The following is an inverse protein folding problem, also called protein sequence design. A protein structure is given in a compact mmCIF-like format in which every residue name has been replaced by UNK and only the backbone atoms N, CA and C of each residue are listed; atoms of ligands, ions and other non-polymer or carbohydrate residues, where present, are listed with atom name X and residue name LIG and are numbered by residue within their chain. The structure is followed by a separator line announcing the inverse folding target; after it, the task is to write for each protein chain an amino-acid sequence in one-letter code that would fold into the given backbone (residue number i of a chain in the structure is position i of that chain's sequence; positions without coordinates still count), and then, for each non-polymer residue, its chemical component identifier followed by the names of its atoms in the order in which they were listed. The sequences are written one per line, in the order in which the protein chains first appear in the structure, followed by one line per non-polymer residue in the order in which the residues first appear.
data_IF_929725096347
#
_entry.id   IF_929725096347
#
_cell.length_a   1.000
_cell.length_b   1.000
_cell.length_c   1.000
_cell.angle_alpha   90.00
_cell.angle_beta   90.00
_cell.angle_gamma   90.00
#
_symmetry.space_group_name_H-M   'P 1'
#
loop_
_entity.id
_entity.type
_entity.pdbx_description
1 polymer ?
#
# COMPACT_ATOMS: atom_id res chain seq x y z
N UNK A 1 23.99 -19.06 -26.25
CA UNK A 1 22.85 -19.53 -25.89
C UNK A 1 21.93 -18.88 -25.14
N UNK A 2 20.73 -18.31 -25.29
CA UNK A 2 19.67 -18.10 -24.37
C UNK A 2 18.98 -19.10 -23.75
N UNK A 3 19.21 -19.83 -22.64
CA UNK A 3 18.75 -21.15 -21.85
C UNK A 3 17.27 -20.76 -21.61
N UNK A 4 15.99 -21.44 -21.75
CA UNK A 4 14.71 -21.14 -21.86
C UNK A 4 14.74 -21.55 -20.20
N UNK A 5 13.99 -20.88 -19.27
CA UNK A 5 13.58 -21.50 -18.34
C UNK A 5 12.16 -21.87 -18.12
N UNK A 6 11.60 -22.97 -17.52
CA UNK A 6 10.26 -23.00 -17.48
C UNK A 6 9.78 -22.26 -16.14
N UNK A 7 8.78 -21.04 -16.71
CA UNK A 7 8.24 -19.98 -15.61
C UNK A 7 6.80 -20.86 -15.62
N UNK A 8 6.82 -22.03 -15.30
CA UNK A 8 5.26 -22.75 -14.12
C UNK A 8 4.53 -22.17 -13.40
N UNK A 9 4.48 -20.88 -13.40
CA UNK A 9 3.40 -20.02 -12.60
C UNK A 9 2.11 -21.05 -12.23
N UNK A 10 1.50 -21.69 -11.55
CA UNK A 10 0.52 -22.15 -11.31
C UNK A 10 -0.24 -21.36 -10.11
N UNK A 11 -0.73 -19.93 -10.84
CA UNK A 11 -1.43 -18.85 -10.23
C UNK A 11 -2.41 -19.16 -10.96
N UNK A 12 -3.60 -20.16 -10.86
CA UNK A 12 -5.22 -20.29 -11.58
C UNK A 12 -5.73 -18.88 -11.05
N UNK A 13 -5.64 -17.68 -11.82
CA UNK A 13 -6.24 -16.61 -11.31
C UNK A 13 -6.89 -16.19 -12.85
N UNK A 14 -8.19 -16.51 -12.54
CA UNK A 14 -9.70 -16.31 -13.73
C UNK A 14 -10.46 -15.37 -13.59
N UNK A 15 -9.96 -14.46 -12.15
CA UNK A 15 -11.17 -13.64 -11.79
C UNK A 15 -10.44 -12.22 -11.68
N UNK A 16 -9.72 -11.95 -11.80
CA UNK A 16 -8.58 -10.55 -11.67
C UNK A 16 -8.99 -9.58 -12.82
N UNK A 17 -9.36 -8.37 -12.56
CA UNK A 17 -9.85 -7.26 -13.53
C UNK A 17 -8.51 -6.75 -14.44
N UNK A 18 -8.87 -7.33 -15.30
CA UNK A 18 -7.49 -6.93 -16.82
C UNK A 18 -6.38 -5.27 -17.07
N UNK A 19 -6.40 -4.58 -15.74
CA UNK A 19 -5.86 -3.12 -15.67
C UNK A 19 -6.30 -2.97 -14.27
N UNK A 20 -5.29 -2.08 -13.94
CA UNK A 20 -4.65 -0.86 -12.62
C UNK A 20 -4.34 -2.33 -11.63
N UNK A 21 -3.76 -1.54 -10.13
CA UNK A 21 -3.08 -2.18 -9.30
C UNK A 21 -3.96 -2.86 -8.47
N UNK A 22 -3.80 -3.94 -8.01
CA UNK A 22 -5.04 -4.72 -7.02
C UNK A 22 -4.45 -5.05 -5.76
N UNK A 23 -4.66 -4.29 -4.78
CA UNK A 23 -3.87 -5.03 -3.62
C UNK A 23 -4.45 -6.22 -3.28
N UNK A 24 -3.17 -6.86 -2.40
CA UNK A 24 -3.31 -8.61 -2.18
C UNK A 24 -3.09 -9.41 -1.46
N UNK A 25 -3.62 -9.62 -0.50
CA UNK A 25 -2.58 -10.83 0.71
C UNK A 25 -2.70 -11.95 -0.21
N UNK A 26 -1.03 -12.36 -0.21
CA UNK A 26 -0.41 -13.63 -0.71
C UNK A 26 0.20 -14.32 0.31
N UNK A 27 -0.09 -15.66 0.39
CA UNK A 27 0.34 -16.59 1.53
C UNK A 27 1.66 -17.27 0.44
N UNK A 28 2.68 -17.42 0.89
CA UNK A 28 4.00 -18.34 0.11
C UNK A 28 4.57 -19.36 1.35
N UNK A 29 4.31 -20.56 1.07
CA UNK A 29 4.55 -21.71 1.67
C UNK A 29 4.22 -21.45 3.25
N UNK A 30 3.11 -20.90 3.61
CA UNK A 30 2.62 -20.62 4.82
C UNK A 30 2.56 -19.16 5.42
N UNK A 31 4.01 -18.44 4.64
CA UNK A 31 4.04 -16.98 5.07
C UNK A 31 3.09 -16.09 4.39
N UNK A 32 2.16 -15.40 5.02
CA UNK A 32 1.41 -13.80 4.68
C UNK A 32 2.48 -13.04 4.29
N UNK A 33 1.68 -11.92 3.42
CA UNK A 33 2.65 -10.87 3.11
C UNK A 33 1.20 -9.99 2.06
N UNK A 34 1.33 -8.49 2.84
CA UNK A 34 0.77 -7.76 2.00
C UNK A 34 1.47 -6.91 0.34
N UNK A 35 0.61 -7.38 -0.80
CA UNK A 35 1.08 -7.01 -1.44
C UNK A 35 0.26 -6.51 -2.58
N UNK A 36 0.89 -5.89 -4.01
CA UNK A 36 0.61 -5.52 -4.96
C UNK A 36 0.35 -6.40 -5.99
N UNK A 37 -0.33 -6.43 -7.10
CA UNK A 37 -0.43 -7.32 -8.28
C UNK A 37 -0.33 -6.06 -9.07
N UNK A 38 0.84 -6.18 -10.29
CA UNK A 38 1.11 -5.31 -11.25
C UNK A 38 0.27 -5.50 -12.26
N UNK A 39 -0.36 -4.78 -13.51
CA UNK A 39 -0.27 -5.21 -14.69
C UNK A 39 0.37 -5.05 -15.41
N UNK A 40 0.19 -6.43 -16.33
CA UNK A 40 1.20 -6.91 -17.98
C UNK A 40 0.24 -6.61 -19.13
N UNK A 41 0.47 -7.03 -20.29
CA UNK A 41 0.21 -7.34 -21.63
C UNK A 41 -0.72 -8.48 -21.63
N UNK A 42 -0.51 -9.38 -20.31
CA UNK A 42 -1.86 -10.73 -20.36
C UNK A 42 -1.71 -11.25 -18.94
N UNK A 43 -2.35 -9.94 -18.28
CA UNK A 43 -2.61 -10.52 -17.02
C UNK A 43 -1.98 -9.13 -15.68
N UNK A 44 -1.65 -10.12 -14.46
CA UNK A 44 -0.99 -9.55 -13.29
C UNK A 44 0.05 -10.58 -13.07
N UNK A 45 1.90 -10.00 -12.50
CA UNK A 45 2.07 -10.35 -11.79
C UNK A 45 2.45 -10.24 -10.72
N UNK A 46 3.32 -10.81 -9.75
CA UNK A 46 3.78 -10.32 -8.42
C UNK A 46 5.24 -10.31 -8.42
N UNK A 47 5.56 -8.83 -7.75
CA UNK A 47 7.21 -9.26 -7.47
C UNK A 47 7.44 -10.10 -6.62
N UNK A 48 8.51 -11.12 -6.60
CA UNK A 48 9.17 -12.05 -5.89
C UNK A 48 10.35 -11.10 -4.99
N UNK A 49 10.20 -10.51 -4.41
CA UNK A 49 11.22 -9.75 -3.61
C UNK A 49 11.99 -10.63 -2.44
N UNK A 50 13.42 -9.95 -2.26
CA UNK A 50 14.30 -10.18 -1.49
C UNK A 50 13.87 -10.32 -0.15
N UNK A 51 12.74 -10.19 0.61
CA UNK A 51 12.43 -10.30 1.62
C UNK A 51 11.49 -11.28 1.81
N UNK A 52 10.58 -11.79 0.94
CA UNK A 52 10.07 -12.62 0.88
C UNK A 52 10.82 -14.11 0.95
N UNK A 53 11.45 -13.33 -0.11
CA UNK A 53 12.76 -15.16 -0.50
C UNK A 53 13.37 -15.39 0.73
N UNK A 54 13.90 -14.16 1.84
CA UNK A 54 14.42 -14.47 3.06
C UNK A 54 13.21 -15.29 4.32
N UNK A 55 12.16 -14.79 4.22
CA UNK A 55 11.21 -15.09 5.02
C UNK A 55 10.91 -17.25 4.59
N UNK A 56 10.53 -17.07 3.43
CA UNK A 56 10.37 -18.27 2.77
C UNK A 56 11.80 -19.13 2.60
N UNK A 57 12.94 -18.66 2.57
CA UNK A 57 13.94 -19.36 2.75
C UNK A 57 13.95 -20.45 1.19
N UNK A 58 13.82 -19.69 -0.29
CA UNK A 58 13.63 -20.49 -1.04
C UNK A 58 14.39 -20.13 -2.18
N UNK A 59 15.14 -20.70 -2.71
CA UNK A 59 16.34 -20.07 -3.90
C UNK A 59 16.16 -20.51 -5.14
N UNK A 60 16.63 -20.03 -6.18
CA UNK A 60 16.28 -20.02 -7.59
C UNK A 60 16.31 -21.55 -8.02
N UNK A 61 15.26 -21.74 -8.21
CA UNK A 61 15.20 -23.41 -8.77
C UNK A 61 14.27 -23.92 -7.70
N UNK A 62 14.09 -23.72 -6.89
CA UNK A 62 12.96 -24.10 -5.89
C UNK A 62 11.45 -23.62 -6.24
N UNK A 63 10.55 -24.74 -5.84
CA UNK A 63 9.21 -24.61 -5.93
C UNK A 63 8.32 -23.76 -4.48
N UNK A 64 7.73 -22.97 -5.08
CA UNK A 64 6.70 -22.46 -3.85
C UNK A 64 5.53 -22.49 -4.15
N UNK A 65 4.83 -22.65 -3.18
CA UNK A 65 3.23 -22.29 -3.61
C UNK A 65 2.56 -21.54 -2.83
N UNK A 66 2.06 -20.34 -3.85
CA UNK A 66 1.39 -19.03 -3.47
C UNK A 66 -0.22 -19.15 -3.42
N UNK A 67 -0.99 -18.81 -2.34
CA UNK A 67 -1.84 -18.65 -2.41
C UNK A 67 -2.42 -16.77 -2.45
N UNK A 68 -3.66 -16.17 -3.26
CA UNK A 68 -3.43 -14.98 -3.05
C UNK A 68 -5.33 -14.72 -3.03
N UNK A 69 -5.13 -13.94 -1.83
CA UNK A 69 -6.83 -12.83 -1.76
C UNK A 69 -7.01 -11.69 -1.61
N UNK A 70 -7.64 -10.89 -2.69
CA UNK A 70 -7.82 -9.86 -2.84
C UNK A 70 -7.81 -9.17 -1.36
N UNK A 71 -6.92 -8.08 -1.22
CA UNK A 71 -7.14 -7.51 0.33
C UNK A 71 -8.09 -6.51 -0.12
N UNK A 72 -9.14 -6.87 0.13
CA UNK A 72 -10.58 -5.69 0.40
C UNK A 72 -10.37 -5.52 1.78
N UNK A 73 -9.33 -5.41 2.72
CA UNK A 73 -9.35 -4.50 4.14
C UNK A 73 -9.51 -2.82 3.53
N UNK A 74 -10.12 -2.36 3.77
CA UNK A 74 -10.16 -0.93 4.02
C UNK A 74 -9.34 -0.97 5.60
N UNK A 75 -7.82 -0.84 5.28
CA UNK A 75 -7.15 -0.03 6.20
C UNK A 75 -7.80 1.14 7.16
N UNK A 76 -8.52 1.18 8.17
CA UNK A 76 -9.19 2.72 8.45
C UNK A 76 -7.70 3.14 8.64
N UNK A 77 -8.21 4.39 8.15
CA UNK A 77 -6.96 5.43 8.49
C UNK A 77 -7.15 6.03 10.35
N UNK A 78 -6.40 5.54 10.87
CA UNK A 78 -6.66 5.72 12.23
C UNK A 78 -5.85 7.54 12.41
N UNK A 79 -7.24 8.03 12.50
CA UNK A 79 -6.41 9.97 12.91
C UNK A 79 -6.41 10.12 13.67
N UNK A 80 -4.92 10.35 14.17
CA UNK A 80 -4.95 10.88 16.32
C UNK A 80 -5.73 12.12 16.51
N UNK A 81 -6.25 12.08 17.59
CA UNK A 81 -7.30 13.40 17.85
C UNK A 81 -7.15 14.73 17.97
N UNK A 82 -5.60 14.66 17.80
CA UNK A 82 -5.18 16.69 17.78
C UNK A 82 -5.39 16.88 16.25
N UNK A 83 -4.93 15.54 15.49
CA UNK A 83 -5.07 16.73 13.94
C UNK A 83 -6.50 16.39 13.54
N UNK A 84 -7.14 15.72 13.98
CA UNK A 84 -8.34 15.73 13.68
C UNK A 84 -9.10 17.01 14.34
N UNK A 85 -9.18 16.91 15.52
CA UNK A 85 -9.25 19.04 15.99
C UNK A 85 -8.90 19.61 15.49
N UNK A 86 -7.43 19.72 14.68
CA UNK A 86 -6.98 21.09 14.51
C UNK A 86 -7.59 21.19 12.96
N UNK A 87 -7.74 19.86 11.76
CA UNK A 87 -8.14 19.52 10.50
C UNK A 87 -9.97 20.70 10.82
N UNK A 88 -10.43 20.08 11.85
CA UNK A 88 -11.64 20.49 12.31
C UNK A 88 -11.82 22.13 12.26
N UNK A 89 -10.82 22.78 13.07
CA UNK A 89 -10.84 23.69 13.25
C UNK A 89 -10.19 24.53 12.63
N UNK A 90 -9.73 23.83 11.25
CA UNK A 90 -9.22 24.85 10.49
C UNK A 90 -10.44 24.19 9.00
N UNK A 91 -11.32 24.04 9.02
CA UNK A 91 -12.75 23.79 8.32
C UNK A 91 -12.01 22.78 6.88
N UNK A 92 -10.95 22.36 6.94
CA UNK A 92 -10.45 21.29 6.43
C UNK A 92 -10.55 19.74 6.41
N UNK A 93 -11.17 19.68 7.53
CA UNK A 93 -11.24 18.06 7.70
C UNK A 93 -12.83 16.93 7.06
N UNK A 94 -13.07 17.77 6.12
CA UNK A 94 -13.60 17.01 5.33
C UNK A 94 -13.14 16.72 3.96
N UNK A 95 -12.07 17.85 3.51
CA UNK A 95 -11.13 17.76 2.15
C UNK A 95 -10.46 16.97 2.48
N UNK A 96 -9.73 16.67 3.64
CA UNK A 96 -9.14 15.84 4.07
C UNK A 96 -9.30 14.26 3.82
N UNK A 97 -10.81 14.01 4.56
CA UNK A 97 -11.57 12.81 4.77
C UNK A 97 -11.43 12.09 3.25
N UNK A 98 -12.28 13.26 2.74
CA UNK A 98 -12.41 12.95 1.37
C UNK A 98 -11.19 12.56 0.10
N UNK A 99 -10.10 12.52 0.73
CA UNK A 99 -8.96 12.02 0.47
C UNK A 99 -8.77 10.45 0.46
N UNK A 100 -8.37 9.60 -0.70
CA UNK A 100 -7.69 8.37 -1.00
C UNK A 100 -6.83 7.81 0.57
N UNK A 101 -7.51 7.04 1.18
CA UNK A 101 -6.97 5.97 2.18
C UNK A 101 -5.20 5.99 2.26
N UNK A 102 -4.77 5.75 1.36
CA UNK A 102 -3.30 5.99 1.26
C UNK A 102 -2.46 7.06 1.21
N UNK A 103 -2.96 8.38 1.03
CA UNK A 103 -2.24 9.52 1.03
C UNK A 103 -2.68 10.38 2.54
N UNK A 104 -4.14 10.02 3.03
CA UNK A 104 -4.49 10.15 4.28
C UNK A 104 -2.89 9.86 5.65
N UNK A 105 -2.85 8.29 5.25
CA UNK A 105 -1.79 7.76 5.94
C UNK A 105 -0.36 8.32 5.97
N UNK A 106 0.00 8.53 4.69
CA UNK A 106 1.09 9.36 4.29
C UNK A 106 1.00 10.47 5.17
N UNK A 107 0.15 11.73 4.75
CA UNK A 107 0.29 12.50 5.61
C UNK A 107 0.57 12.56 7.11
N UNK A 108 -0.06 11.38 7.48
CA UNK A 108 -0.12 11.48 9.11
C UNK A 108 0.92 10.95 9.63
N UNK A 109 1.69 10.06 8.52
CA UNK A 109 3.10 9.60 9.02
C UNK A 109 4.16 10.56 8.88
N UNK A 110 3.43 11.54 7.76
CA UNK A 110 4.89 12.37 7.27
C UNK A 110 4.92 13.59 9.23
N UNK A 111 3.93 13.32 9.41
CA UNK A 111 3.26 14.28 10.86
C UNK A 111 3.93 13.70 11.82
N UNK A 112 3.63 12.61 11.78
CA UNK A 112 3.82 11.26 13.36
C UNK A 112 5.47 11.40 13.76
N UNK A 113 5.83 10.98 12.39
CA UNK A 113 7.47 10.72 12.15
C UNK A 113 8.77 11.78 13.18
N UNK A 114 7.89 13.07 13.13
CA UNK A 114 8.98 14.07 13.55
C UNK A 114 8.67 13.93 15.30
N UNK A 115 9.52 13.63 16.15
CA UNK A 115 9.71 13.83 17.24
C UNK A 115 9.67 15.18 18.21
N UNK A 116 9.80 16.35 17.43
CA UNK A 116 9.71 17.63 17.66
C UNK A 116 8.59 18.03 17.92
N UNK A 117 7.41 18.36 18.80
CA UNK A 117 5.99 19.19 18.24
C UNK A 117 6.00 19.89 17.70
N UNK A 118 6.86 21.56 17.80
CA UNK A 118 7.16 22.35 16.74
C UNK A 118 7.25 21.85 15.54
N UNK A 119 7.57 21.13 15.02
CA UNK A 119 7.88 20.47 13.52
C UNK A 119 6.57 19.92 13.01
N UNK A 120 5.62 19.03 14.36
CA UNK A 120 4.74 18.00 14.02
C UNK A 120 3.47 19.35 13.82
N UNK A 121 3.58 20.14 14.22
CA UNK A 121 2.84 21.28 14.19
C UNK A 121 2.93 22.32 12.51
N UNK A 122 4.04 22.66 12.29
CA UNK A 122 4.74 23.01 11.17
C UNK A 122 3.79 22.27 10.23
N UNK A 123 3.87 20.93 10.12
CA UNK A 123 3.56 19.75 9.00
C UNK A 123 2.33 19.90 8.94
N UNK A 124 1.47 19.55 10.27
CA UNK A 124 0.48 19.99 10.09
C UNK A 124 -0.19 21.29 9.37
N UNK A 125 0.35 22.05 10.01
CA UNK A 125 -0.18 23.26 9.22
C UNK A 125 0.03 23.79 7.46
N UNK A 126 1.13 22.68 7.24
CA UNK A 126 1.63 22.65 6.13
C UNK A 126 0.28 21.82 5.31
N UNK A 127 -0.48 21.10 5.95
CA UNK A 127 -1.59 20.05 5.62
C UNK A 127 -2.37 20.51 5.01
N UNK A 128 -2.48 21.30 6.21
CA UNK A 128 -3.92 22.97 6.07
C UNK A 128 -3.76 23.30 5.11
N UNK A 129 -2.40 23.67 4.60
CA UNK A 129 -2.75 25.35 3.42
C UNK A 129 -2.88 24.62 2.32
N UNK A 130 -2.20 23.47 2.09
CA UNK A 130 -2.33 22.37 0.60
C UNK A 130 -3.41 22.17 0.35
N UNK A 131 -4.28 21.68 1.44
CA UNK A 131 -5.87 21.35 1.57
C UNK A 131 -6.62 22.99 0.95
N UNK A 132 -6.51 23.70 1.73
CA UNK A 132 -6.99 25.16 1.42
C UNK A 132 -7.04 25.79 -0.15
N UNK A 133 -5.47 25.29 -0.57
CA UNK A 133 -5.36 25.92 -2.30
C UNK A 133 -6.15 24.54 -3.29
N UNK A 134 -6.49 23.39 -2.31
CA UNK A 134 -7.28 22.40 -3.09
C UNK A 134 -8.67 23.09 -3.63
N UNK A 135 -8.64 23.95 -2.59
CA UNK A 135 -10.23 24.30 -2.15
C UNK A 135 -10.70 25.47 -2.98
N UNK A 136 -9.42 26.33 -3.50
CA UNK A 136 -9.81 28.00 -4.11
C UNK A 136 -9.70 27.77 -5.91
#
# INVERSE_FOLDING_TARGET
MPNALPTTTIASISLLPKKGNIPVCITVDGHSFDHMLLPSKNGHYLVYNEFIKRVVGKNLGDTVFVTLERDMKKREVIIPPYIENTLKDAGVLELFLKQPDYFKREQINHIEVSKKDETRINRLNSVIKKLHEQNA
#
